data_IF_600367661987
#
_entry.id   IF_600367661987
#
_cell.length_a   1.000
_cell.length_b   1.000
_cell.length_c   1.000
_cell.angle_alpha   90.00
_cell.angle_beta   90.00
_cell.angle_gamma   90.00
#
_symmetry.space_group_name_H-M   'P 1'
#
loop_
_entity.id
_entity.type
_entity.pdbx_description
1 polymer ?
#
# COMPACT_ATOMS: atom_id res chain seq x y z
N UNK A 1 0.30 -17.39 27.10
CA UNK A 1 2.02 -16.97 26.90
C UNK A 1 2.07 -16.44 28.28
N UNK A 2 2.55 -16.93 29.39
CA UNK A 2 3.45 -16.82 30.29
C UNK A 2 4.88 -16.55 29.83
N UNK A 3 5.49 -15.63 29.36
CA UNK A 3 6.63 -15.36 28.63
C UNK A 3 7.50 -15.54 29.88
N UNK A 4 8.99 -15.45 29.55
CA UNK A 4 10.11 -15.32 30.65
C UNK A 4 10.16 -13.40 30.45
N UNK A 5 10.37 -12.37 31.95
CA UNK A 5 11.13 -11.46 31.91
C UNK A 5 12.24 -11.13 31.73
N UNK A 6 13.06 -11.16 30.93
CA UNK A 6 14.36 -10.91 30.76
C UNK A 6 15.20 -9.69 30.28
N UNK A 7 16.13 -9.27 30.92
CA UNK A 7 17.02 -7.85 29.98
C UNK A 7 17.65 -8.61 28.74
N UNK A 8 17.74 -8.11 27.26
CA UNK A 8 18.28 -8.81 26.07
C UNK A 8 19.49 -8.02 25.89
N UNK A 9 20.92 -8.51 25.66
CA UNK A 9 21.65 -7.41 25.31
C UNK A 9 21.38 -7.92 23.32
N UNK A 10 21.15 -6.62 22.93
CA UNK A 10 21.11 -6.12 21.54
C UNK A 10 22.39 -4.82 20.82
N UNK A 11 22.35 -4.91 19.80
CA UNK A 11 23.55 -4.16 18.98
C UNK A 11 22.58 -3.17 18.09
N UNK A 12 22.16 -3.38 17.57
CA UNK A 12 21.30 -2.22 16.41
C UNK A 12 19.57 -2.88 15.84
N UNK A 13 19.43 -3.44 16.37
CA UNK A 13 17.72 -4.25 16.09
C UNK A 13 16.90 -3.48 16.63
N UNK A 14 16.93 -2.70 17.76
CA UNK A 14 16.24 -1.72 18.70
C UNK A 14 16.34 0.09 18.27
N UNK A 15 17.31 0.72 17.44
CA UNK A 15 17.86 1.48 16.96
C UNK A 15 16.61 2.25 16.71
N UNK A 16 15.28 1.91 16.35
CA UNK A 16 14.46 2.35 15.48
C UNK A 16 13.12 1.88 16.40
N UNK A 17 13.49 0.77 17.62
CA UNK A 17 11.79 -0.10 18.77
C UNK A 17 11.69 1.09 19.15
N UNK A 18 10.08 1.74 18.95
CA UNK A 18 9.59 2.39 20.33
C UNK A 18 9.05 1.59 21.20
N UNK A 19 8.85 2.27 22.86
CA UNK A 19 7.89 1.23 23.73
C UNK A 19 6.85 1.08 23.35
N UNK A 20 6.62 -0.38 23.11
CA UNK A 20 5.04 -0.88 23.07
C UNK A 20 5.39 -1.49 21.75
N UNK A 21 6.50 -1.77 20.93
CA UNK A 21 7.05 -2.46 19.46
C UNK A 21 6.50 -3.50 20.01
N UNK A 22 6.02 -4.76 19.42
CA UNK A 22 6.82 -5.94 19.30
C UNK A 22 7.78 -6.43 18.37
N UNK A 23 8.48 -7.49 18.48
CA UNK A 23 9.87 -7.92 18.19
C UNK A 23 9.40 -8.81 17.74
N UNK A 24 9.08 -9.64 16.93
CA UNK A 24 9.59 -11.07 16.39
C UNK A 24 10.68 -11.81 16.29
N UNK A 25 11.67 -12.53 17.16
CA UNK A 25 13.07 -12.72 17.00
C UNK A 25 12.70 -13.87 17.77
N UNK A 26 14.47 -14.34 17.93
CA UNK A 26 15.05 -15.34 18.73
C UNK A 26 16.13 -14.84 19.78
N UNK A 27 15.30 -14.98 20.88
CA UNK A 27 16.35 -14.74 22.41
C UNK A 27 17.12 -16.45 22.45
N UNK A 28 18.76 -15.77 22.97
CA UNK A 28 19.21 -17.34 23.38
C UNK A 28 20.06 -16.44 24.38
N UNK A 29 20.14 -17.92 25.19
CA UNK A 29 21.09 -17.53 26.58
C UNK A 29 22.53 -17.64 26.46
N UNK A 30 23.54 -16.81 27.18
CA UNK A 30 24.76 -17.05 26.20
C UNK A 30 25.36 -16.98 27.95
N UNK A 31 25.74 -17.86 28.50
CA UNK A 31 26.65 -17.80 29.79
C UNK A 31 25.26 -16.60 30.97
N UNK A 32 25.66 -16.02 31.33
CA UNK A 32 24.48 -15.30 31.96
C UNK A 32 24.03 -14.03 31.15
N UNK A 33 24.33 -14.19 29.99
CA UNK A 33 23.48 -13.14 29.39
C UNK A 33 22.24 -13.39 28.08
N UNK A 34 21.19 -12.61 27.97
CA UNK A 34 20.38 -12.89 27.06
C UNK A 34 20.54 -12.10 25.96
N UNK A 35 20.56 -12.80 24.72
CA UNK A 35 21.27 -11.73 23.38
C UNK A 35 19.94 -12.06 22.26
N UNK A 36 19.69 -11.04 21.58
CA UNK A 36 18.42 -11.26 20.45
C UNK A 36 19.73 -11.85 18.96
N UNK A 37 19.23 -12.95 18.83
CA UNK A 37 20.22 -13.67 18.08
C UNK A 37 19.45 -13.33 16.37
N UNK A 38 18.38 -13.31 16.19
CA UNK A 38 17.66 -13.22 15.25
C UNK A 38 16.17 -12.26 15.30
N UNK A 39 15.92 -11.10 14.68
CA UNK A 39 15.14 -10.59 14.48
C UNK A 39 14.44 -10.55 13.10
N UNK A 40 12.75 -10.65 13.14
CA UNK A 40 12.08 -10.14 12.15
C UNK A 40 12.21 -8.49 11.18
N UNK A 41 11.96 -8.67 9.85
CA UNK A 41 12.86 -7.50 9.02
C UNK A 41 11.26 -5.99 9.50
N UNK A 42 10.52 -6.74 10.56
CA UNK A 42 8.93 -5.22 10.82
C UNK A 42 9.43 -5.56 12.25
N UNK A 43 8.98 -4.16 12.71
CA UNK A 43 8.40 -3.30 13.85
C UNK A 43 7.36 -3.90 14.13
N UNK A 44 6.19 -4.95 14.47
CA UNK A 44 4.98 -4.74 14.74
C UNK A 44 4.54 -3.37 15.81
N UNK A 45 3.86 -2.89 15.55
CA UNK A 45 3.33 -1.84 16.05
C UNK A 45 2.13 -1.92 17.12
N UNK A 46 2.12 -1.21 18.22
CA UNK A 46 1.18 -1.66 19.29
C UNK A 46 -0.31 -1.93 18.99
N UNK A 47 -0.76 -1.07 17.88
CA UNK A 47 -2.24 -1.50 16.85
C UNK A 47 -2.49 -3.18 16.49
N UNK A 48 -1.12 -3.79 16.63
CA UNK A 48 -1.36 -5.05 16.23
C UNK A 48 -1.53 -5.74 17.21
N UNK A 49 -0.86 -5.52 18.45
CA UNK A 49 -1.49 -6.36 19.62
C UNK A 49 -2.65 -7.42 19.77
N UNK A 50 -3.77 -6.71 19.29
CA UNK A 50 -4.76 -7.82 19.62
C UNK A 50 -4.72 -8.87 18.20
N UNK A 51 -4.25 -9.19 17.82
CA UNK A 51 -3.98 -9.91 16.93
C UNK A 51 -3.20 -10.86 17.64
N UNK A 52 -2.12 -10.63 18.32
CA UNK A 52 -0.96 -11.60 19.16
C UNK A 52 -2.02 -12.31 20.13
N UNK A 53 -3.18 -11.78 20.90
CA UNK A 53 -3.59 -11.97 21.74
C UNK A 53 -4.49 -12.79 21.46
N UNK A 54 -5.27 -12.75 20.13
CA UNK A 54 -6.50 -13.78 19.96
C UNK A 54 -5.75 -14.91 19.64
N UNK A 55 -4.36 -15.14 18.45
CA UNK A 55 -3.91 -16.20 18.38
C UNK A 55 -3.34 -16.81 19.75
N UNK A 56 -3.01 -15.96 21.05
CA UNK A 56 -2.74 -16.43 22.04
C UNK A 56 -4.31 -17.63 22.70
N UNK A 57 -5.40 -16.76 22.67
CA UNK A 57 -6.65 -16.81 23.06
C UNK A 57 -6.68 -18.66 22.18
N UNK A 58 -6.71 -18.35 21.12
CA UNK A 58 -6.83 -20.19 20.30
C UNK A 58 -6.00 -20.96 20.82
N UNK A 59 -4.95 -20.33 20.91
CA UNK A 59 -3.96 -21.82 21.34
C UNK A 59 -4.03 -22.23 22.75
N UNK A 60 -5.01 -21.75 23.88
CA UNK A 60 -5.25 -21.67 24.73
C UNK A 60 -6.86 -22.71 24.86
N UNK A 61 -7.43 -22.80 23.89
CA UNK A 61 -8.94 -23.24 23.38
C UNK A 61 -8.66 -24.83 23.59
N UNK A 62 -7.21 -25.18 22.98
CA UNK A 62 -6.60 -26.57 22.63
C UNK A 62 -5.59 -26.67 23.70
N UNK A 63 -5.22 -26.29 24.73
CA UNK A 63 -4.18 -26.15 25.59
C UNK A 63 -4.72 -25.99 27.03
N UNK A 64 -4.52 -26.16 28.15
CA UNK A 64 -4.59 -25.78 29.30
C UNK A 64 -3.48 -24.42 29.48
N UNK A 65 -2.03 -24.70 28.96
CA UNK A 65 -0.90 -23.63 28.94
C UNK A 65 0.08 -23.93 27.83
N UNK A 66 0.69 -22.27 27.55
CA UNK A 66 1.64 -22.33 26.41
C UNK A 66 2.48 -22.56 26.84
N UNK A 67 3.81 -24.24 26.96
CA UNK A 67 4.78 -24.07 27.17
C UNK A 67 5.63 -23.99 25.73
N UNK A 68 6.67 -24.55 26.17
CA UNK A 68 8.06 -24.59 25.03
C UNK A 68 7.63 -25.84 23.96
N UNK A 69 6.89 -26.83 24.25
CA UNK A 69 6.52 -28.07 23.04
C UNK A 69 5.28 -27.32 22.57
N UNK A 70 4.14 -26.67 23.11
CA UNK A 70 3.41 -25.94 22.45
C UNK A 70 3.85 -24.87 21.26
N UNK A 71 4.76 -24.14 21.77
CA UNK A 71 5.41 -23.46 20.74
C UNK A 71 5.91 -23.72 19.33
N UNK A 72 6.43 -24.81 20.23
CA UNK A 72 7.54 -26.05 18.84
C UNK A 72 6.06 -26.20 18.08
N UNK A 73 5.46 -27.24 18.33
CA UNK A 73 3.92 -27.49 17.39
C UNK A 73 3.49 -26.88 17.04
N UNK A 74 3.61 -25.59 17.40
CA UNK A 74 2.50 -24.26 16.47
C UNK A 74 3.61 -23.55 16.11
N UNK A 75 5.08 -24.04 15.18
CA UNK A 75 5.65 -22.75 14.89
C UNK A 75 5.47 -22.23 13.69
N UNK A 76 4.71 -23.22 13.21
CA UNK A 76 4.26 -22.70 11.50
C UNK A 76 3.13 -21.70 11.31
N UNK A 77 2.03 -21.92 12.40
CA UNK A 77 1.47 -20.95 12.52
C UNK A 77 2.03 -19.57 13.32
N UNK A 78 2.48 -19.63 14.08
CA UNK A 78 3.02 -18.13 14.99
C UNK A 78 3.74 -17.76 13.80
N UNK A 79 4.37 -18.59 12.85
CA UNK A 79 5.11 -17.59 11.60
C UNK A 79 4.27 -17.18 10.76
N UNK A 80 3.15 -18.25 10.46
CA UNK A 80 1.36 -17.63 9.74
C UNK A 80 1.78 -16.35 10.05
N UNK A 81 0.94 -15.96 11.40
CA UNK A 81 0.77 -14.89 12.05
C UNK A 81 2.05 -13.52 11.82
N UNK A 82 3.02 -13.87 11.88
CA UNK A 82 4.03 -12.91 11.86
C UNK A 82 4.08 -12.51 9.94
N UNK A 83 3.83 -13.06 9.18
CA UNK A 83 3.64 -12.75 7.23
C UNK A 83 2.26 -12.01 7.44
N UNK A 84 1.14 -12.87 8.08
CA UNK A 84 0.07 -11.84 8.04
C UNK A 84 -0.38 -10.24 8.38
N UNK A 85 0.89 -10.16 9.57
CA UNK A 85 0.57 -9.07 10.27
C UNK A 85 1.27 -7.90 9.41
N UNK A 86 2.87 -8.80 8.53
CA UNK A 86 3.59 -8.36 7.84
C UNK A 86 3.36 -7.64 6.24
N UNK A 87 2.03 -8.75 5.68
CA UNK A 87 1.53 -8.30 4.58
C UNK A 87 0.41 -7.04 4.66
N UNK A 88 -0.17 -7.04 5.94
CA UNK A 88 -1.36 -5.83 6.68
C UNK A 88 -0.71 -4.54 6.87
N UNK A 89 0.86 -4.64 7.08
CA UNK A 89 1.82 -3.29 7.48
C UNK A 89 1.61 -3.03 5.58
N UNK A 90 2.46 -3.97 5.25
CA UNK A 90 3.04 -3.50 4.06
C UNK A 90 2.49 -3.15 2.67
N UNK A 91 0.78 -3.20 3.00
CA UNK A 91 -0.15 -3.33 2.21
C UNK A 91 -0.44 -1.71 1.64
N UNK A 92 -0.51 -1.23 0.90
CA UNK A 92 -0.44 0.24 0.21
C UNK A 92 -1.66 0.23 1.15
N UNK A 93 -2.23 1.78 1.53
CA UNK A 93 -3.36 1.91 1.69
C UNK A 93 -4.45 2.29 0.59
N UNK A 94 -5.74 1.80 0.41
CA UNK A 94 -6.59 1.83 -0.32
C UNK A 94 -6.76 3.35 -0.33
N UNK A 95 -7.54 3.88 -1.19
CA UNK A 95 -7.86 5.19 -0.95
C UNK A 95 -9.35 5.01 -1.20
N UNK A 96 -10.50 5.57 -0.27
CA UNK A 96 -11.82 5.01 -0.39
C UNK A 96 -12.15 6.95 -0.19
N UNK A 97 -13.22 7.38 -1.19
CA UNK A 97 -13.82 8.44 -0.68
C UNK A 97 -14.76 8.28 0.48
N UNK A 98 -14.73 9.71 0.84
CA UNK A 98 -15.52 9.74 2.52
C UNK A 98 -16.86 8.81 2.36
N UNK A 99 -17.05 8.36 1.51
CA UNK A 99 -18.63 7.62 1.67
C UNK A 99 -18.03 5.88 1.84
N UNK A 100 -16.59 5.72 1.45
CA UNK A 100 -16.32 4.37 1.43
C UNK A 100 -16.64 3.49 0.13
N UNK A 101 -16.85 4.16 -1.04
CA UNK A 101 -17.07 4.15 -2.33
C UNK A 101 -15.12 3.81 -2.75
N UNK A 102 -14.84 2.44 -3.14
CA UNK A 102 -13.48 2.93 -4.48
C UNK A 102 -13.46 3.40 -5.13
N UNK A 103 -14.50 3.82 -5.93
CA UNK A 103 -14.66 4.41 -7.12
C UNK A 103 -14.66 6.10 -6.80
N UNK A 104 -13.36 6.47 -6.90
CA UNK A 104 -13.11 7.73 -7.22
C UNK A 104 -13.80 8.12 -8.41
N UNK A 105 -15.19 9.07 -8.43
CA UNK A 105 -15.38 9.60 -9.18
C UNK A 105 -14.97 11.10 -10.23
N UNK A 106 -13.80 10.97 -9.99
CA UNK A 106 -12.98 12.55 -10.44
C UNK A 106 -11.59 11.95 -10.98
N UNK A 107 -11.10 11.84 -12.23
CA UNK A 107 -9.60 11.51 -12.27
C UNK A 107 -8.81 12.33 -12.06
N UNK A 108 -9.07 13.73 -11.65
CA UNK A 108 -8.30 14.60 -11.12
C UNK A 108 -7.75 14.21 -9.45
N UNK A 109 -8.21 13.60 -8.92
CA UNK A 109 -7.78 13.05 -7.59
C UNK A 109 -6.95 11.53 -8.14
N UNK A 110 -6.96 10.86 -8.94
CA UNK A 110 -6.40 10.07 -9.37
C UNK A 110 -4.56 10.72 -10.41
N UNK A 111 -4.72 11.53 -10.55
CA UNK A 111 -3.97 12.50 -11.13
C UNK A 111 -3.15 13.08 -10.60
N UNK A 112 -3.55 13.42 -8.91
CA UNK A 112 -2.55 13.84 -7.38
C UNK A 112 -1.77 12.69 -7.26
N UNK A 113 -2.05 11.54 -7.06
CA UNK A 113 -1.76 10.91 -6.48
C UNK A 113 -0.58 9.75 -7.48
N UNK A 114 -0.85 10.50 -9.13
CA UNK A 114 0.19 9.66 -9.10
C UNK A 114 1.88 10.05 -9.71
N UNK A 115 2.69 9.77 -9.43
CA UNK A 115 4.13 9.90 -9.25
C UNK A 115 4.89 8.98 -10.22
N UNK A 116 5.94 10.09 -10.90
CA UNK A 116 7.07 9.33 -12.01
C UNK A 116 8.12 9.75 -11.57
N UNK A 117 8.97 8.69 -11.78
CA UNK A 117 10.33 9.15 -12.04
C UNK A 117 10.94 9.56 -12.51
N UNK A 118 11.84 10.25 -12.45
CA UNK A 118 12.47 11.41 -14.00
C UNK A 118 13.82 10.82 -13.93
N UNK A 119 14.42 10.84 -15.19
CA UNK A 119 15.82 10.43 -15.65
C UNK A 119 17.06 10.42 -14.34
N UNK A 120 16.96 11.44 -13.60
CA UNK A 120 17.57 11.98 -12.50
C UNK A 120 17.18 11.06 -10.87
N UNK A 121 15.92 10.38 -11.06
CA UNK A 121 15.52 9.54 -9.90
C UNK A 121 14.73 10.16 -8.80
N UNK A 122 14.33 11.79 -9.18
CA UNK A 122 13.19 11.87 -8.45
C UNK A 122 11.76 11.82 -8.83
N UNK A 123 11.17 11.92 -7.73
CA UNK A 123 9.51 11.41 -7.81
C UNK A 123 8.72 12.53 -7.97
N UNK A 124 8.13 12.92 -9.22
CA UNK A 124 7.40 14.23 -9.02
C UNK A 124 5.96 13.34 -9.55
N UNK A 125 4.86 14.68 -8.71
CA UNK A 125 3.44 14.62 -8.63
C UNK A 125 3.01 14.77 -10.14
N UNK A 126 1.97 13.93 -10.62
CA UNK A 126 1.32 14.00 -11.77
C UNK A 126 0.94 15.39 -12.19
N UNK A 127 0.38 16.11 -11.06
CA UNK A 127 -0.40 17.29 -11.04
C UNK A 127 0.98 18.61 -11.78
N UNK A 128 2.06 18.14 -11.62
CA UNK A 128 3.31 18.76 -12.05
C UNK A 128 3.88 19.02 -12.88
N UNK A 129 3.36 18.16 -14.41
CA UNK A 129 3.34 18.21 -15.38
C UNK A 129 2.48 18.96 -16.39
N UNK A 130 1.25 18.69 -15.77
CA UNK A 130 0.23 19.56 -16.40
C UNK A 130 0.55 21.67 -16.93
N UNK A 131 1.65 21.76 -16.08
CA UNK A 131 2.31 22.85 -15.50
C UNK A 131 3.67 23.60 -16.70
N UNK A 132 3.79 22.13 -17.16
CA UNK A 132 4.83 22.13 -18.30
C UNK A 132 4.85 22.59 -19.75
N UNK A 133 3.60 21.97 -20.01
CA UNK A 133 3.09 22.05 -21.79
C UNK A 133 2.61 23.38 -21.77
N UNK A 134 2.25 24.36 -21.06
CA UNK A 134 1.52 25.83 -21.42
C UNK A 134 2.89 27.17 -21.43
N UNK A 135 4.19 26.19 -22.06
CA UNK A 135 5.32 27.29 -22.27
C UNK A 135 5.97 26.89 -23.29
N UNK A 136 5.77 26.30 -24.40
CA UNK A 136 5.77 26.17 -25.68
C UNK A 136 5.04 26.65 -26.81
N UNK A 137 4.11 27.19 -26.65
CA UNK A 137 3.42 27.47 -27.86
C UNK A 137 3.30 29.00 -27.68
N UNK A 138 4.18 30.14 -27.44
CA UNK A 138 3.61 31.09 -28.19
C UNK A 138 5.01 32.25 -28.40
N UNK A 139 5.92 31.63 -29.81
CA UNK A 139 6.06 32.35 -30.58
C UNK A 139 6.64 31.65 -31.63
N UNK A 140 5.38 31.79 -32.22
CA UNK A 140 5.40 32.92 -33.94
C UNK A 140 3.94 33.01 -34.10
N UNK A 141 3.85 34.14 -35.21
CA UNK A 141 2.59 34.50 -36.31
C UNK A 141 2.36 35.80 -35.68
N UNK A 142 3.11 37.22 -35.85
CA UNK A 142 2.55 38.54 -35.93
C UNK A 142 1.81 38.51 -36.96
N UNK A 143 0.73 38.96 -37.68
CA UNK A 143 -0.23 39.87 -38.84
C UNK A 143 -1.43 39.76 -38.67
N UNK A 144 -1.82 40.88 -38.36
CA UNK A 144 -3.09 42.15 -38.73
C UNK A 144 -4.61 41.58 -39.01
N UNK A 145 -6.00 42.01 -38.32
CA UNK A 145 -6.22 43.25 -38.58
C UNK A 145 -7.27 43.29 -37.74
N UNK A 146 -8.03 43.88 -37.18
CA UNK A 146 -9.22 44.76 -37.05
C UNK A 146 -10.36 44.33 -37.73
N UNK A 147 -11.38 44.73 -37.00
CA UNK A 147 -12.60 45.31 -35.96
C UNK A 147 -13.85 44.69 -36.08
N UNK A 148 -14.60 45.04 -35.07
CA UNK A 148 -16.20 44.93 -34.53
C UNK A 148 -16.66 43.28 -34.58
N UNK A 149 -17.88 43.75 -33.55
CA UNK A 149 -18.17 44.25 -32.08
C UNK A 149 -19.19 43.62 -31.63
N UNK A 150 -19.90 43.77 -30.29
CA UNK A 150 -20.85 44.00 -29.51
C UNK A 150 -21.18 42.61 -28.75
N UNK A 151 -22.21 43.26 -27.42
CA UNK A 151 -22.43 42.49 -26.23
C UNK A 151 -22.89 41.81 -26.12
N UNK A 152 -23.68 41.50 -24.41
CA UNK A 152 -23.55 40.06 -24.50
C UNK A 152 -24.70 39.46 -23.40
N UNK A 153 -24.80 38.14 -23.99
CA UNK A 153 -25.77 37.28 -22.54
C UNK A 153 -26.69 37.09 -22.38
N UNK A 154 -27.68 36.48 -21.68
CA UNK A 154 -27.78 34.78 -21.62
C UNK A 154 -29.11 34.19 -21.51
N UNK A 155 -29.20 32.66 -21.59
CA UNK A 155 -29.94 31.92 -21.34
C UNK A 155 -30.42 30.78 -22.02
N UNK A 156 -30.99 29.46 -21.36
CA UNK A 156 -31.29 28.72 -20.36
C UNK A 156 -31.51 27.22 -20.41
N UNK A 157 -30.87 26.55 -20.02
CA UNK A 157 -31.73 24.91 -19.27
C UNK A 157 -33.41 24.88 -20.44
N UNK A 158 -33.29 23.98 -21.16
CA UNK A 158 -34.01 22.32 -20.77
C UNK A 158 -33.37 21.80 -21.89
N UNK A 159 -33.72 20.26 -20.77
CA UNK A 159 -33.54 18.86 -21.27
C UNK A 159 -34.56 18.38 -22.12
N UNK A 160 -34.00 17.06 -22.99
CA UNK A 160 -34.40 15.91 -23.02
C UNK A 160 -34.23 14.86 -23.71
N UNK A 161 -34.15 13.79 -22.78
CA UNK A 161 -33.47 12.59 -22.45
C UNK A 161 -34.06 11.50 -24.04
N UNK A 162 -32.94 11.05 -24.53
CA UNK A 162 -32.26 9.59 -25.16
C UNK A 162 -33.16 9.43 -26.52
N UNK A 163 -32.48 8.53 -26.95
CA UNK A 163 -32.26 7.44 -27.88
C UNK A 163 -31.02 6.48 -27.67
N UNK A 164 -31.23 5.25 -27.29
CA UNK A 164 -30.47 3.94 -27.59
C UNK A 164 -30.64 3.72 -29.11
N UNK A 165 -29.59 3.16 -29.52
CA UNK A 165 -29.94 1.79 -30.15
C UNK A 165 -28.23 1.00 -29.95
N UNK A 166 -28.68 -0.28 -29.25
CA UNK A 166 -28.42 -1.39 -29.46
C UNK A 166 -27.77 -2.17 -30.44
N UNK A 167 -26.87 -3.44 -30.28
CA UNK A 167 -25.97 -4.46 -30.95
C UNK A 167 -25.00 -4.05 -31.59
N UNK A 168 -23.85 -4.69 -31.97
CA UNK A 168 -23.52 -6.35 -31.95
C UNK A 168 -21.71 -6.32 -31.79
N UNK A 169 -21.72 -7.42 -30.95
CA UNK A 169 -20.89 -8.29 -31.26
C UNK A 169 -18.93 -7.80 -32.10
N UNK A 170 -17.96 -7.67 -31.22
CA UNK A 170 -16.91 -8.54 -31.81
C UNK A 170 -15.73 -9.23 -30.68
N UNK A 171 -15.67 -10.51 -30.81
CA UNK A 171 -14.75 -11.12 -30.45
C UNK A 171 -12.96 -10.56 -31.22
N UNK A 172 -11.99 -10.18 -29.95
CA UNK A 172 -10.63 -10.25 -30.35
C UNK A 172 -10.18 -11.03 -29.07
N UNK A 173 -9.55 -12.42 -29.52
CA UNK A 173 -8.65 -12.83 -28.77
C UNK A 173 -7.40 -12.04 -29.36
N UNK A 174 -6.23 -11.63 -27.78
CA UNK A 174 -5.17 -11.04 -27.93
C UNK A 174 -4.25 -11.73 -27.31
N UNK A 175 -3.21 -12.57 -27.54
CA UNK A 175 -2.33 -13.62 -26.82
C UNK A 175 -1.46 -12.99 -25.91
N UNK A 176 -1.67 -14.17 -24.95
CA UNK A 176 -1.15 -13.80 -23.31
C UNK A 176 0.61 -14.12 -23.99
N UNK A 177 1.68 -13.72 -23.92
CA UNK A 177 3.31 -13.52 -24.18
C UNK A 177 3.61 -13.07 -22.95
N UNK A 178 3.27 -13.12 -21.75
CA UNK A 178 4.31 -12.84 -20.56
C UNK A 178 3.86 -14.39 -19.53
N UNK A 179 4.29 -16.05 -19.93
CA UNK A 179 4.53 -16.55 -19.33
C UNK A 179 5.58 -17.77 -20.51
N UNK A 180 6.98 -16.83 -19.89
CA UNK A 180 7.64 -18.01 -20.16
C UNK A 180 8.96 -17.22 -19.81
N UNK A 181 9.30 -17.47 -18.45
CA UNK A 181 11.12 -16.94 -18.20
C UNK A 181 11.32 -17.71 -16.84
N UNK A 182 10.75 -19.35 -16.89
CA UNK A 182 11.28 -20.21 -15.85
C UNK A 182 11.99 -21.59 -16.21
N UNK A 183 12.81 -21.66 -17.54
CA UNK A 183 12.95 -22.57 -17.32
C UNK A 183 14.50 -22.76 -18.18
N UNK A 184 15.46 -22.96 -17.12
CA UNK A 184 17.19 -23.56 -17.67
C UNK A 184 17.47 -23.75 -16.32
N UNK A 185 18.05 -25.33 -16.07
CA UNK A 185 19.10 -26.06 -15.38
C UNK A 185 20.33 -25.07 -14.81
#
# INVERSE_FOLDING_TARGET
MRGTVCNVVENKGSENAQQGDILFGRVAQIDSLAMLIGCGTIRIPPKMKPEVIRFREWLLESYDSINSDTLYDYDLEIRQLYFDIYYILIRPPELRNTDGDPHFSSPEIFDMFRVYETEDGFLIPGSALDNLNDQWDEKDTQSVSSSQSAVPKPQRLSGNRAKKPSRDSRKKDVDDRQLKLFDDE
#
